data_IF_123919969284
#
_entry.id   IF_123919969284
#
_cell.length_a   1.000
_cell.length_b   1.000
_cell.length_c   1.000
_cell.angle_alpha   90.00
_cell.angle_beta   90.00
_cell.angle_gamma   90.00
#
_symmetry.space_group_name_H-M   'P 1'
#
loop_
_entity.id
_entity.type
_entity.pdbx_description
1 polymer ?
#
# COMPACT_ATOMS: atom_id res chain seq x y z
N UNK A 1 -19.99 15.54 -19.51
CA UNK A 1 -18.98 16.76 -19.27
C UNK A 1 -17.68 15.69 -20.03
N UNK A 2 -17.16 16.54 -20.64
CA UNK A 2 -15.23 16.30 -21.00
C UNK A 2 -14.31 16.61 -19.99
N UNK A 3 -13.87 15.54 -18.94
CA UNK A 3 -12.63 16.14 -18.09
C UNK A 3 -11.68 16.78 -19.20
N UNK A 4 -11.00 18.02 -18.42
CA UNK A 4 -10.05 18.78 -19.29
C UNK A 4 -8.57 17.95 -18.95
N UNK A 5 -8.03 16.84 -19.49
CA UNK A 5 -7.20 16.43 -19.18
C UNK A 5 -6.97 15.73 -20.91
N UNK A 6 -5.02 16.61 -20.89
CA UNK A 6 -4.37 16.03 -22.28
C UNK A 6 -3.46 15.29 -21.48
N UNK A 7 -3.38 13.88 -22.36
CA UNK A 7 -3.12 12.65 -21.99
C UNK A 7 -1.63 12.44 -22.97
N UNK A 8 -0.35 12.39 -22.25
CA UNK A 8 0.80 12.46 -22.68
C UNK A 8 1.00 10.65 -22.58
N UNK A 9 1.39 9.93 -24.08
CA UNK A 9 1.09 8.34 -23.44
C UNK A 9 1.99 7.29 -24.13
N UNK A 10 2.31 6.70 -23.25
CA UNK A 10 3.63 5.77 -23.25
C UNK A 10 3.17 4.43 -23.50
N UNK A 11 3.85 3.65 -24.06
CA UNK A 11 3.91 2.20 -23.95
C UNK A 11 4.76 1.46 -23.66
N UNK A 12 4.32 1.16 -22.34
CA UNK A 12 5.49 0.30 -21.28
C UNK A 12 5.21 -0.93 -21.06
N UNK A 13 6.35 -2.27 -20.95
CA UNK A 13 5.82 -3.71 -21.04
C UNK A 13 6.40 -4.22 -19.46
N UNK A 14 6.05 -4.75 -18.52
CA UNK A 14 6.81 -4.87 -17.78
C UNK A 14 7.65 -6.65 -17.87
N UNK A 15 7.87 -6.20 -19.09
CA UNK A 15 9.12 -7.22 -19.43
C UNK A 15 10.15 -6.51 -19.60
N UNK A 16 10.21 -4.94 -19.43
CA UNK A 16 11.35 -4.45 -19.75
C UNK A 16 12.12 -4.63 -18.43
N UNK A 17 13.53 -3.72 -18.65
CA UNK A 17 14.31 -4.49 -17.89
C UNK A 17 14.43 -2.75 -16.88
N UNK A 18 13.97 -1.88 -17.82
CA UNK A 18 13.60 -0.69 -16.92
C UNK A 18 12.96 0.16 -17.70
N UNK A 19 13.04 1.33 -16.92
CA UNK A 19 11.72 2.29 -17.69
C UNK A 19 12.32 3.04 -18.26
N UNK A 20 11.72 3.59 -19.44
CA UNK A 20 12.37 4.25 -20.69
C UNK A 20 12.67 5.38 -19.63
N UNK A 21 13.60 6.73 -20.16
CA UNK A 21 13.62 7.67 -19.54
C UNK A 21 12.64 9.17 -19.82
N UNK A 22 12.21 8.78 -20.91
CA UNK A 22 11.55 9.57 -21.43
C UNK A 22 9.99 9.23 -20.31
N UNK A 23 9.41 8.63 -20.39
CA UNK A 23 8.20 8.44 -19.14
C UNK A 23 8.52 8.78 -18.14
N UNK A 24 10.05 8.68 -17.61
CA UNK A 24 10.20 9.00 -16.15
C UNK A 24 10.51 10.09 -16.43
N UNK A 25 10.57 11.34 -16.87
CA UNK A 25 10.36 12.62 -17.34
C UNK A 25 9.41 13.22 -17.87
N UNK A 26 8.42 12.36 -18.04
CA UNK A 26 7.07 13.17 -18.93
C UNK A 26 6.51 13.06 -16.95
N UNK A 27 6.46 11.82 -16.26
CA UNK A 27 6.13 11.59 -15.09
C UNK A 27 6.59 12.37 -13.59
N UNK A 28 7.93 13.01 -13.93
CA UNK A 28 8.57 14.18 -13.34
C UNK A 28 8.29 15.67 -13.63
N UNK A 29 8.28 15.87 -14.46
CA UNK A 29 7.36 17.29 -15.45
C UNK A 29 6.15 17.26 -14.54
N UNK A 30 5.17 16.33 -15.30
CA UNK A 30 3.79 16.30 -15.30
C UNK A 30 3.38 16.29 -13.49
N UNK A 31 4.19 15.24 -12.74
CA UNK A 31 3.88 15.26 -11.31
C UNK A 31 2.70 13.74 -11.31
N UNK A 32 1.89 14.01 -12.10
CA UNK A 32 0.73 12.61 -11.71
C UNK A 32 0.74 11.71 -13.31
N UNK A 33 1.18 10.18 -13.47
CA UNK A 33 0.59 9.25 -13.86
C UNK A 33 -0.15 8.47 -13.78
N UNK A 34 -0.71 8.20 -14.90
CA UNK A 34 -1.94 7.12 -14.99
C UNK A 34 -1.59 6.03 -15.56
N UNK A 35 -1.61 5.01 -14.75
CA UNK A 35 -0.51 3.61 -15.42
C UNK A 35 -1.72 2.29 -15.65
N UNK A 36 -1.28 1.29 -16.08
CA UNK A 36 -1.83 -0.01 -15.98
C UNK A 36 -1.24 -0.96 -15.69
N UNK A 37 -1.74 -2.37 -15.79
CA UNK A 37 -1.06 -3.20 -15.29
C UNK A 37 0.46 -3.56 -15.74
N UNK A 38 1.68 -3.37 -14.74
CA UNK A 38 3.12 -4.28 -15.43
C UNK A 38 3.10 -5.16 -14.89
N UNK A 39 3.06 -6.77 -15.53
CA UNK A 39 3.29 -7.78 -14.73
C UNK A 39 4.89 -8.12 -14.36
N UNK A 40 5.12 -8.54 -13.19
CA UNK A 40 6.63 -8.68 -13.17
C UNK A 40 6.88 -10.32 -13.25
N UNK A 41 7.57 -10.61 -14.46
CA UNK A 41 7.99 -12.09 -14.67
C UNK A 41 8.55 -12.95 -13.50
N UNK A 42 7.76 -14.07 -13.33
CA UNK A 42 8.45 -15.00 -12.20
C UNK A 42 9.21 -15.91 -13.10
N UNK A 43 10.67 -15.86 -11.87
CA UNK A 43 11.75 -16.96 -12.09
C UNK A 43 13.51 -16.10 -12.53
N UNK A 44 13.75 -14.97 -12.01
CA UNK A 44 14.46 -14.09 -11.68
C UNK A 44 14.52 -13.37 -12.97
N UNK A 45 15.93 -12.54 -13.20
CA UNK A 45 16.19 -11.81 -14.55
C UNK A 45 15.74 -10.44 -14.62
N UNK A 46 14.79 -9.87 -14.29
CA UNK A 46 14.29 -8.32 -14.24
C UNK A 46 13.68 -8.08 -13.20
N UNK A 47 14.36 -6.94 -12.73
CA UNK A 47 13.45 -6.11 -11.73
C UNK A 47 12.12 -5.65 -11.36
N UNK A 48 11.58 -5.29 -10.63
CA UNK A 48 9.87 -5.33 -10.93
C UNK A 48 10.12 -3.90 -11.48
N UNK A 49 9.28 -3.59 -12.41
CA UNK A 49 8.96 -2.12 -12.89
C UNK A 49 8.55 -1.33 -11.81
N UNK A 50 7.53 -1.98 -11.42
CA UNK A 50 6.91 -1.47 -10.01
C UNK A 50 7.47 -1.06 -8.51
N UNK A 51 7.97 -1.92 -8.28
CA UNK A 51 8.68 -1.41 -7.56
C UNK A 51 10.23 -0.16 -7.52
N UNK A 52 10.77 -0.30 -9.60
CA UNK A 52 11.71 0.79 -9.59
C UNK A 52 10.84 2.07 -9.66
N UNK A 53 9.85 2.25 -10.31
CA UNK A 53 8.80 3.56 -9.72
C UNK A 53 8.52 3.77 -8.85
N UNK A 54 7.90 3.10 -7.42
CA UNK A 54 7.89 3.74 -6.08
C UNK A 54 9.69 4.12 -5.46
N UNK A 55 10.32 3.66 -5.70
CA UNK A 55 11.80 3.67 -5.07
C UNK A 55 12.19 5.00 -6.07
N UNK A 56 12.23 5.24 -7.32
CA UNK A 56 12.51 6.19 -8.06
C UNK A 56 11.76 7.68 -8.14
N UNK A 57 10.20 7.55 -7.75
CA UNK A 57 9.86 8.51 -7.13
C UNK A 57 9.35 8.68 -5.88
N UNK A 58 10.38 8.48 -5.07
CA UNK A 58 9.79 8.00 -3.54
C UNK A 58 7.95 8.04 -2.87
N UNK A 59 7.50 7.15 -4.32
CA UNK A 59 6.04 7.03 -3.30
C UNK A 59 5.65 6.16 -2.43
N UNK A 60 6.15 6.52 -1.03
CA UNK A 60 5.82 5.92 -0.15
C UNK A 60 4.73 5.69 0.78
N UNK A 61 3.31 6.06 0.07
CA UNK A 61 2.17 5.09 -0.13
C UNK A 61 1.42 4.68 -1.09
N UNK A 62 1.07 3.53 -0.82
CA UNK A 62 -0.21 2.94 -1.45
C UNK A 62 -1.33 2.46 -0.74
N UNK A 63 -2.11 3.22 -1.35
CA UNK A 63 -3.80 3.55 -0.84
C UNK A 63 -4.27 2.98 -1.68
N UNK A 64 -5.75 1.95 -1.17
CA UNK A 64 -6.28 1.45 -1.01
C UNK A 64 -7.93 1.35 -0.94
N UNK A 65 -9.21 1.54 -1.35
CA UNK A 65 -10.37 2.51 -0.79
C UNK A 65 -10.90 0.91 -1.49
N UNK A 66 -11.50 0.22 -0.36
CA UNK A 66 -12.00 -0.98 -0.15
C UNK A 66 -13.51 -0.30 0.03
N UNK A 67 -14.37 -0.20 -0.59
CA UNK A 67 -15.53 0.10 -0.16
C UNK A 67 -17.19 -0.26 -0.53
N UNK A 68 -18.40 -1.09 -0.32
CA UNK A 68 -19.10 -1.38 -0.91
C UNK A 68 -19.81 -0.88 -2.25
N UNK A 69 -19.83 -1.53 -3.19
CA UNK A 69 -20.03 -0.31 -4.93
C UNK A 69 -21.73 -1.11 -5.15
N UNK A 70 -22.77 0.06 -5.12
CA UNK A 70 -23.85 0.06 -5.64
C UNK A 70 -24.39 -0.88 -6.68
N UNK A 71 -25.07 -2.24 -6.54
CA UNK A 71 -25.45 -2.81 -7.18
C UNK A 71 -24.65 -3.72 -7.58
N UNK A 72 -23.18 -3.95 -6.86
CA UNK A 72 -22.43 -5.09 -6.80
C UNK A 72 -22.23 -6.21 -5.34
N UNK A 73 -23.12 -7.23 -5.42
CA UNK A 73 -23.29 -8.08 -4.34
C UNK A 73 -22.46 -8.92 -3.50
N UNK A 74 -22.22 -8.74 -2.25
CA UNK A 74 -21.09 -8.97 -1.36
C UNK A 74 -21.19 -9.75 -0.13
N UNK A 75 -20.80 -10.22 0.33
CA UNK A 75 -21.07 -11.11 1.27
C UNK A 75 -21.43 -9.49 2.92
N UNK A 76 -20.29 -9.05 2.73
CA UNK A 76 -20.66 -7.79 3.75
C UNK A 76 -21.33 -6.85 3.23
N UNK A 77 -21.82 -6.30 4.07
CA UNK A 77 -22.18 -4.59 3.93
C UNK A 77 -21.59 -3.53 4.53
N UNK A 78 -21.83 -2.28 4.54
CA UNK A 78 -21.18 -1.01 5.18
C UNK A 78 -20.12 -0.93 5.24
N UNK A 79 -19.33 -1.49 4.30
CA UNK A 79 -17.38 -1.83 4.32
C UNK A 79 -17.28 -0.31 3.77
N UNK A 80 -16.11 0.19 4.83
CA UNK A 80 -15.59 1.69 3.74
C UNK A 80 -14.26 1.59 4.79
N UNK A 81 -13.60 0.84 4.16
CA UNK A 81 -12.01 1.17 4.60
C UNK A 81 -11.26 1.98 3.62
N UNK A 82 -9.88 2.10 4.14
CA UNK A 82 -9.26 2.91 3.52
C UNK A 82 -7.54 1.85 3.80
N UNK A 83 -7.05 1.29 3.32
CA UNK A 83 -5.80 0.83 3.49
C UNK A 83 -4.71 1.75 2.75
N UNK A 84 -3.52 2.12 3.94
CA UNK A 84 -2.28 3.14 3.68
C UNK A 84 -1.23 2.23 3.91
N UNK A 85 -0.68 1.78 3.10
CA UNK A 85 0.61 0.97 3.18
C UNK A 85 1.79 1.47 3.11
N UNK A 86 2.86 1.47 3.62
CA UNK A 86 4.05 2.29 3.57
C UNK A 86 4.54 0.97 2.49
N UNK A 87 5.35 2.01 1.38
CA UNK A 87 5.34 1.29 0.25
C UNK A 87 7.34 1.67 -0.66
N UNK A 88 8.06 1.96 0.78
CA UNK A 88 9.25 1.91 0.15
C UNK A 88 10.48 1.47 1.25
N UNK A 89 9.75 0.82 2.11
CA UNK A 89 10.75 -0.25 2.98
C UNK A 89 10.03 -1.52 4.03
N UNK A 90 10.73 -2.79 4.70
CA UNK A 90 10.06 -3.51 5.64
C UNK A 90 10.68 -4.23 4.48
N UNK A 91 10.06 -5.77 4.32
CA UNK A 91 10.18 -6.90 3.76
C UNK A 91 10.37 -6.72 2.38
N UNK A 92 9.73 -5.89 1.70
CA UNK A 92 9.98 -5.44 0.32
C UNK A 92 11.60 -4.67 -0.08
N UNK A 93 12.75 -4.15 0.91
CA UNK A 93 13.03 -3.68 1.05
C UNK A 93 14.26 -4.76 -0.66
N UNK A 94 14.36 -5.95 -0.46
CA UNK A 94 14.98 -6.88 -1.29
C UNK A 94 16.26 -7.22 -0.52
N UNK A 95 16.55 -7.04 0.70
CA UNK A 95 18.02 -7.11 1.32
C UNK A 95 17.60 -8.99 1.81
N UNK A 96 17.89 -9.36 0.67
CA UNK A 96 18.36 -11.55 1.11
C UNK A 96 19.54 -11.47 0.89
N UNK A 97 20.31 -12.59 1.52
CA UNK A 97 21.39 -13.21 1.05
C UNK A 97 21.62 -14.59 1.64
N UNK A 98 22.55 -15.46 0.82
CA UNK A 98 22.43 -16.90 1.28
C UNK A 98 23.91 -16.44 2.39
N UNK A 99 23.63 -16.96 3.61
CA UNK A 99 25.13 -16.95 4.35
C UNK A 99 26.01 -18.13 4.38
N UNK A 100 24.99 -19.46 3.94
CA UNK A 100 25.99 -20.28 4.14
C UNK A 100 24.89 -21.34 2.89
N UNK A 101 25.44 -22.87 1.90
CA UNK A 101 24.72 -23.34 1.29
C UNK A 101 23.53 -23.81 1.82
N UNK A 102 21.97 -23.37 1.51
CA UNK A 102 20.69 -23.77 2.04
C UNK A 102 20.11 -22.91 3.52
N UNK A 103 20.99 -21.74 3.18
CA UNK A 103 20.28 -20.90 4.43
C UNK A 103 20.41 -19.17 4.24
N UNK A 104 19.18 -19.15 4.02
CA UNK A 104 18.67 -18.08 2.98
C UNK A 104 18.22 -17.25 4.37
N UNK A 105 18.85 -15.98 4.37
CA UNK A 105 18.05 -14.55 5.45
C UNK A 105 17.67 -13.66 4.41
N UNK A 106 16.67 -12.62 5.08
CA UNK A 106 15.94 -11.93 4.76
C UNK A 106 15.86 -10.46 5.85
N UNK A 107 16.18 -9.47 5.51
CA UNK A 107 16.76 -8.25 6.24
C UNK A 107 15.49 -7.07 6.18
N UNK A 108 14.72 -7.27 7.10
CA UNK A 108 12.84 -6.46 7.28
C UNK A 108 13.91 -5.17 7.83
N UNK A 109 13.65 -3.81 7.36
CA UNK A 109 13.72 -2.61 7.45
C UNK A 109 12.79 -1.76 8.24
N UNK A 110 12.76 -1.00 8.65
CA UNK A 110 11.61 -0.03 9.54
C UNK A 110 12.62 1.07 9.90
N UNK A 111 12.33 2.19 9.61
CA UNK A 111 13.23 3.42 9.67
C UNK A 111 11.92 4.49 10.64
N UNK A 112 12.48 5.43 11.52
CA UNK A 112 11.54 6.23 12.21
C UNK A 112 11.22 7.55 11.22
N UNK A 113 12.31 7.72 10.28
CA UNK A 113 11.85 8.58 8.96
C UNK A 113 10.25 8.01 8.01
N UNK A 114 10.44 6.88 7.52
CA UNK A 114 9.33 6.30 7.02
C UNK A 114 8.30 5.93 7.40
N UNK A 115 8.53 5.72 8.94
CA UNK A 115 7.01 5.39 9.85
C UNK A 115 6.30 6.87 10.34
N UNK A 116 7.30 8.16 10.39
CA UNK A 116 6.40 9.23 10.46
C UNK A 116 5.73 9.76 9.61
N UNK A 117 6.19 9.88 8.85
CA UNK A 117 6.03 9.96 6.97
C UNK A 117 4.26 9.28 6.96
N UNK A 118 4.56 8.04 6.94
CA UNK A 118 3.75 7.45 6.81
C UNK A 118 2.06 7.91 7.55
N UNK A 119 2.64 7.58 9.43
CA UNK A 119 1.57 8.02 10.38
C UNK A 119 1.21 9.63 9.71
N UNK A 120 1.42 10.62 9.57
CA UNK A 120 1.71 12.01 9.57
C UNK A 120 0.69 12.22 7.98
N UNK A 121 0.64 11.19 7.14
CA UNK A 121 0.08 11.11 5.93
C UNK A 121 -1.65 10.53 6.83
N UNK A 122 -1.47 9.20 7.23
CA UNK A 122 -3.08 9.17 7.39
C UNK A 122 -3.49 9.21 8.45
N UNK A 123 -3.23 10.11 8.96
CA UNK A 123 -3.79 11.38 10.23
C UNK A 123 -4.45 12.44 9.23
N UNK A 124 -3.56 13.04 8.48
CA UNK A 124 -4.20 13.91 7.53
C UNK A 124 -5.30 13.70 6.55
N UNK A 125 -5.06 11.97 6.53
CA UNK A 125 -6.15 11.84 5.09
C UNK A 125 -7.35 11.46 5.84
N UNK A 126 -7.28 10.86 7.09
CA UNK A 126 -8.19 10.93 8.11
C UNK A 126 -9.07 12.02 8.37
N UNK A 127 -8.43 13.06 8.69
CA UNK A 127 -9.02 13.95 8.74
C UNK A 127 -9.33 15.10 7.92
N UNK A 128 -8.99 15.06 6.61
CA UNK A 128 -9.39 15.78 5.06
C UNK A 128 -11.01 14.68 4.77
N UNK A 129 -10.63 13.25 4.96
CA UNK A 129 -11.81 12.12 4.27
C UNK A 129 -12.68 12.34 5.31
N UNK A 130 -12.85 12.92 6.49
CA UNK A 130 -13.67 12.94 7.36
C UNK A 130 -13.85 11.79 7.99
N UNK A 131 -12.82 10.83 8.02
CA UNK A 131 -12.73 9.43 8.45
C UNK A 131 -12.36 10.27 10.42
N UNK A 132 -12.94 8.37 11.08
CA UNK A 132 -12.65 8.55 12.81
C UNK A 132 -11.70 8.45 13.15
N UNK A 133 -11.41 7.42 12.70
CA UNK A 133 -10.64 5.96 13.31
C UNK A 133 -9.24 5.96 12.58
N UNK A 134 -7.89 5.92 12.84
CA UNK A 134 -6.88 5.44 12.67
C UNK A 134 -6.35 4.04 13.32
N UNK A 135 -6.21 3.04 12.45
CA UNK A 135 -5.58 1.44 12.77
C UNK A 135 -4.66 1.40 12.87
N UNK A 136 -3.47 1.62 12.95
CA UNK A 136 -2.42 0.66 13.20
C UNK A 136 -2.31 -0.75 13.12
N UNK A 137 -1.69 -1.56 12.27
CA UNK A 137 -1.62 -3.00 12.09
C UNK A 137 -0.10 -3.16 12.25
N UNK A 138 -0.19 -4.27 13.15
CA UNK A 138 0.89 -4.58 13.92
C UNK A 138 1.56 -5.96 13.76
N UNK A 139 2.82 -6.67 14.38
CA UNK A 139 3.12 -7.86 14.99
C UNK A 139 4.19 -7.85 15.94
N UNK A 140 4.18 -6.10 16.55
CA UNK A 140 5.52 -6.14 18.22
C UNK A 140 5.47 -7.05 19.14
N UNK A 141 4.33 -7.75 19.09
CA UNK A 141 4.54 -9.17 19.91
C UNK A 141 5.45 -10.08 19.96
N UNK A 142 5.45 -9.93 18.30
CA UNK A 142 7.39 -11.21 18.05
C UNK A 142 8.22 -9.90 17.46
N UNK A 143 7.95 -9.05 16.40
CA UNK A 143 9.24 -8.16 16.06
C UNK A 143 9.02 -7.19 16.98
N UNK A 144 9.79 -7.08 18.30
CA UNK A 144 10.01 -6.28 19.23
C UNK A 144 10.55 -5.00 19.63
N UNK A 145 11.62 -5.17 18.02
CA UNK A 145 12.03 -3.85 17.73
C UNK A 145 11.59 -2.93 16.24
N UNK A 146 11.80 -3.73 15.23
CA UNK A 146 10.97 -2.95 13.90
C UNK A 146 9.83 -2.39 14.08
N UNK A 147 8.78 -3.87 14.43
CA UNK A 147 7.34 -2.80 14.82
C UNK A 147 6.86 -2.09 15.71
N UNK A 148 7.78 -2.03 17.11
CA UNK A 148 8.04 -1.21 18.22
C UNK A 148 8.09 -0.11 17.31
N UNK A 149 8.91 0.19 16.99
CA UNK A 149 9.34 1.37 16.26
C UNK A 149 7.85 1.41 15.27
N UNK A 150 7.61 1.57 14.32
CA UNK A 150 6.72 1.81 13.62
C UNK A 150 5.51 2.04 14.80
N UNK A 151 5.12 1.44 15.41
CA UNK A 151 3.70 1.90 16.58
C UNK A 151 4.57 3.17 17.57
N UNK A 152 5.67 2.75 17.75
CA UNK A 152 6.29 4.70 18.82
C UNK A 152 5.92 5.94 17.58
N UNK A 153 6.22 5.58 16.78
CA UNK A 153 5.81 7.00 15.14
C UNK A 153 4.32 7.24 15.50
N UNK A 154 3.86 6.26 15.75
CA UNK A 154 2.21 6.42 15.33
C UNK A 154 1.94 7.07 16.88
N UNK A 155 2.13 6.73 17.54
CA UNK A 155 1.47 7.26 19.07
C UNK A 155 1.83 8.52 19.65
N UNK A 156 3.05 9.16 19.34
CA UNK A 156 3.66 10.46 18.85
C UNK A 156 3.12 11.20 18.50
N UNK A 157 2.62 10.88 17.19
CA UNK A 157 1.95 11.95 16.24
C UNK A 157 0.39 11.80 16.46
N UNK A 158 -0.52 10.96 17.17
CA UNK A 158 -1.53 10.20 17.53
C UNK A 158 -2.13 11.49 18.33
N UNK A 159 -1.21 11.97 18.64
CA UNK A 159 -1.43 12.92 20.36
C UNK A 159 -1.59 14.95 20.13
N UNK A 160 -1.32 14.53 18.37
CA UNK A 160 -1.66 15.81 17.66
C UNK A 160 -2.72 15.81 17.19
N UNK A 161 -3.31 14.78 16.79
CA UNK A 161 -5.11 14.63 16.31
C UNK A 161 -5.84 14.09 17.41
N UNK A 162 -6.38 15.10 18.11
CA UNK A 162 -7.35 14.05 19.43
C UNK A 162 -8.63 13.98 19.16
N UNK A 163 -9.23 14.18 18.13
CA UNK A 163 -10.38 14.15 16.88
C UNK A 163 -10.29 13.14 16.56
N UNK A 164 -9.15 12.04 16.25
CA UNK A 164 -9.23 10.98 15.29
C UNK A 164 -8.85 9.76 16.25
N UNK A 165 -9.56 8.74 16.41
CA UNK A 165 -9.27 7.68 17.82
C UNK A 165 -8.43 6.75 16.89
N UNK A 166 -7.12 6.86 18.08
CA UNK A 166 -5.79 5.69 17.22
C UNK A 166 -6.52 4.37 18.26
N UNK A 167 -6.17 3.68 17.44
CA UNK A 167 -6.37 2.19 17.41
C UNK A 167 -4.89 0.84 16.92
N UNK A 168 -5.08 0.30 17.72
CA UNK A 168 -3.69 -0.80 17.23
C UNK A 168 -4.46 -2.15 17.33
N UNK A 169 -3.94 -2.93 16.21
CA UNK A 169 -4.05 -4.14 15.99
C UNK A 169 -3.61 -5.08 15.98
N UNK A 170 -3.19 -6.62 16.09
CA UNK A 170 -1.48 -7.07 15.76
C UNK A 170 -2.43 -8.06 14.77
N UNK A 171 -1.76 -8.23 13.56
CA UNK A 171 -2.06 -8.69 12.03
C UNK A 171 -3.22 -9.77 12.20
N UNK A 172 -2.29 -10.90 13.31
CA UNK A 172 -3.41 -12.12 13.02
C UNK A 172 -5.04 -12.12 13.42
N UNK A 173 -4.81 -11.36 14.84
CA UNK A 173 -6.34 -10.37 15.04
C UNK A 173 -6.81 -9.20 14.14
N UNK A 174 -6.25 -8.88 13.31
CA UNK A 174 -6.76 -8.65 12.00
C UNK A 174 -7.28 -9.04 10.72
N UNK A 175 -6.71 -9.98 10.40
CA UNK A 175 -7.29 -11.00 9.74
C UNK A 175 -8.33 -11.71 9.99
N UNK A 176 -8.68 -12.30 11.56
CA UNK A 176 -9.74 -12.88 11.50
C UNK A 176 -10.65 -11.61 11.87
N UNK A 177 -10.43 -10.56 12.35
CA UNK A 177 -11.63 -9.03 12.36
C UNK A 177 -12.14 -9.24 11.31
N UNK A 178 -11.02 -9.07 10.38
CA UNK A 178 -11.26 -7.86 8.64
C UNK A 178 -12.33 -9.02 8.36
N UNK A 179 -12.25 -10.47 8.00
CA UNK A 179 -13.24 -11.13 7.65
C UNK A 179 -14.38 -11.25 8.31
N UNK A 180 -14.42 -11.39 9.45
CA UNK A 180 -15.98 -11.24 10.24
C UNK A 180 -16.51 -10.08 10.48
N UNK A 181 -16.00 -9.12 10.65
CA UNK A 181 -16.78 -7.78 11.20
C UNK A 181 -15.62 -6.48 10.44
N UNK A 182 -15.75 -6.61 8.96
CA UNK A 182 -15.12 -5.43 8.09
C UNK A 182 -15.57 -3.80 8.35
N UNK A 183 -16.65 -4.12 8.73
CA UNK A 183 -17.36 -2.22 8.73
C UNK A 183 -16.96 -1.72 10.52
N UNK A 184 -16.18 -2.43 11.40
CA UNK A 184 -15.21 -1.79 12.40
C UNK A 184 -13.79 -1.36 12.01
N UNK A 185 -13.52 -1.64 10.49
CA UNK A 185 -12.61 -0.56 9.87
C UNK A 185 -12.54 0.28 9.37
N UNK A 186 -11.77 1.31 9.50
CA UNK A 186 -12.25 3.07 8.68
C UNK A 186 -10.72 3.29 8.42
N UNK A 187 -9.95 3.95 8.77
CA UNK A 187 -8.70 3.92 8.11
C UNK A 187 -7.34 2.66 8.29
N UNK A 188 -7.01 1.84 7.75
CA UNK A 188 -6.11 1.05 8.20
C UNK A 188 -4.77 1.38 7.93
N UNK A 189 -3.68 1.46 9.04
CA UNK A 189 -2.50 1.59 8.20
C UNK A 189 -1.04 0.37 8.55
N UNK A 190 -0.44 -0.18 7.59
CA UNK A 190 0.48 -1.18 8.00
C UNK A 190 1.44 -0.94 6.94
N UNK A 191 2.78 -1.72 7.87
CA UNK A 191 3.60 -2.07 6.86
C UNK A 191 3.67 -2.70 5.99
N UNK A 192 5.11 -2.66 5.08
CA UNK A 192 4.70 -3.08 3.55
C UNK A 192 4.21 -3.99 3.74
N UNK A 193 4.82 -5.74 3.91
CA UNK A 193 4.05 -6.79 3.70
C UNK A 193 2.67 -7.14 3.92
N UNK A 194 2.41 -6.56 5.27
CA UNK A 194 0.56 -6.58 6.14
C UNK A 194 -0.14 -5.74 4.92
N UNK A 195 0.40 -4.76 4.64
CA UNK A 195 -0.43 -4.28 3.55
C UNK A 195 -0.78 -4.74 2.46
N UNK A 196 -0.08 -5.70 1.71
CA UNK A 196 -0.25 -6.18 0.36
C UNK A 196 -1.45 -7.35 1.22
N UNK A 197 -1.27 -7.95 2.12
CA UNK A 197 -2.12 -9.04 2.42
C UNK A 197 -3.41 -8.22 2.92
N UNK A 198 -3.64 -7.03 3.93
CA UNK A 198 -4.90 -6.60 4.00
C UNK A 198 -5.46 -6.13 3.34
N UNK A 199 -4.83 -5.11 2.23
CA UNK A 199 -5.47 -4.29 0.85
C UNK A 199 -6.01 -5.78 -0.13
N UNK A 200 -5.71 -6.91 -0.19
CA UNK A 200 -6.31 -7.57 -1.13
C UNK A 200 -7.19 -8.28 -0.62
N UNK A 201 -7.37 -8.59 1.19
CA UNK A 201 -8.33 -9.30 1.21
C UNK A 201 -9.61 -8.22 1.90
N UNK A 202 -9.34 -7.33 1.72
CA UNK A 202 -10.29 -5.64 1.97
C UNK A 202 -10.87 -5.81 0.82
N UNK A 203 -10.27 -5.45 0.01
CA UNK A 203 -10.74 -5.88 -1.97
C UNK A 203 -11.71 -6.69 -2.10
N UNK A 204 -11.18 -8.44 -1.27
CA UNK A 204 -11.89 -9.01 -2.01
C UNK A 204 -13.51 -9.35 -0.89
N UNK A 205 -13.29 -8.75 -0.22
CA UNK A 205 -14.50 -8.96 1.10
C UNK A 205 -15.31 -7.50 0.19
N UNK A 206 -15.33 -6.59 -0.66
CA UNK A 206 -16.03 -5.92 -1.19
C UNK A 206 -16.59 -5.76 -2.69
N UNK A 207 -16.06 -6.76 -3.06
CA UNK A 207 -16.40 -7.21 -4.55
C UNK A 207 -15.06 -7.71 -5.68
N UNK A 208 -13.70 -7.98 -5.01
CA UNK A 208 -12.71 -7.92 -5.29
C UNK A 208 -11.99 -6.83 -5.84
N UNK A 209 -10.57 -7.43 -6.39
CA UNK A 209 -9.34 -6.26 -6.66
C UNK A 209 -9.54 -5.29 -8.01
N UNK A 210 -10.93 -6.08 -9.01
CA UNK A 210 -10.32 -5.66 -10.30
C UNK A 210 -11.09 -3.97 -10.12
N UNK A 211 -12.76 -3.64 -9.21
CA UNK A 211 -13.21 -2.40 -8.88
C UNK A 211 -13.16 -1.80 -8.20
N UNK A 212 -12.06 -2.21 -7.30
CA UNK A 212 -11.13 -0.82 -6.24
C UNK A 212 -10.25 -0.26 -6.71
N UNK A 213 -10.54 1.27 -6.02
CA UNK A 213 -9.88 2.28 -6.58
C UNK A 213 -8.30 2.13 -5.91
N UNK A 214 -6.78 2.39 -6.31
CA UNK A 214 -5.69 3.07 -5.66
C UNK A 214 -5.36 3.71 -6.04
N UNK A 215 -3.65 3.81 -5.87
CA UNK A 215 -2.74 4.71 -6.46
C UNK A 215 -1.53 4.70 -5.53
N UNK A 216 -0.27 4.93 -5.63
CA UNK A 216 0.74 5.28 -4.99
C UNK A 216 1.09 6.76 -4.78
N UNK A 217 1.71 7.15 -3.83
CA UNK A 217 1.64 8.70 -3.72
C UNK A 217 3.22 8.70 -2.84
N UNK A 218 3.27 9.84 -3.35
CA UNK A 218 4.74 10.54 -2.39
C UNK A 218 4.75 11.81 -2.25
N UNK A 219 5.40 12.54 -1.65
CA UNK A 219 5.70 14.08 -1.66
C UNK A 219 5.32 14.62 -2.84
N UNK A 220 5.42 14.71 -4.01
CA UNK A 220 5.92 15.03 -5.05
C UNK A 220 4.80 14.67 -6.56
N UNK A 221 5.01 13.59 -6.30
CA UNK A 221 4.54 12.41 -7.12
C UNK A 221 3.23 11.81 -7.07
N UNK A 222 2.03 11.24 -7.72
CA UNK A 222 1.52 10.12 -7.34
C UNK A 222 1.26 9.17 -9.01
N UNK A 223 0.93 7.81 -8.46
CA UNK A 223 0.74 7.46 -9.82
C UNK A 223 -0.36 6.83 -9.80
N UNK A 224 -1.20 6.66 -10.34
CA UNK A 224 -3.05 6.12 -10.34
C UNK A 224 -3.14 5.28 -11.02
N UNK A 225 -3.31 3.70 -10.64
CA UNK A 225 -2.96 2.37 -10.83
C UNK A 225 -4.56 1.57 -10.19
N UNK A 226 -4.67 0.38 -10.96
CA UNK A 226 -5.45 -0.72 -9.90
C UNK A 226 -4.50 -1.09 -8.47
N UNK A 227 -5.80 -0.97 -7.43
CA UNK A 227 -5.49 -1.23 -6.10
C UNK A 227 -4.59 -2.24 -5.90
N UNK A 228 -4.99 -3.27 -6.39
CA UNK A 228 -4.92 -4.69 -5.86
C UNK A 228 -4.04 -5.76 -6.87
N UNK A 229 -2.92 -5.64 -6.59
CA UNK A 229 -1.95 -6.87 -8.04
C UNK A 229 -2.19 -8.62 -7.68
N UNK A 230 -3.13 -8.99 -7.46
CA UNK A 230 -3.68 -10.17 -6.99
C UNK A 230 -3.54 -11.79 -8.00
N UNK A 231 -3.52 -10.70 -9.66
CA UNK A 231 -3.13 -11.58 -10.78
C UNK A 231 -1.73 -12.00 -10.74
N UNK A 232 -0.90 -11.86 -10.09
CA UNK A 232 0.63 -12.35 -10.04
C UNK A 232 0.22 -13.63 -9.66
N UNK A 233 0.24 -14.79 -10.14
CA UNK A 233 0.98 -16.09 -9.96
C UNK A 233 -0.21 -17.14 -9.13
N UNK A 234 -1.08 -17.17 -10.31
CA UNK A 234 -1.95 -18.40 -9.97
C UNK A 234 -2.65 -18.65 -11.12
N UNK A 235 -2.93 -20.08 -11.68
CA UNK A 235 -4.00 -20.24 -12.24
C UNK A 235 -4.66 -20.76 -11.15
N UNK A 236 -5.87 -20.45 -10.64
CA UNK A 236 -7.17 -21.15 -10.09
C UNK A 236 -8.42 -21.00 -10.54
#
# INVERSE_FOLDING_TARGET
MRAPVIFEKFEVHGDMNTIPDDVMDSIKKNRVCLKGELITPVGGGVNSLNLLLRKELDLYISLVSCFNLPGLPSRHENVDIVVIRENTEGEYSGLEHEVVPGVVESLKVITKFCSERITQYAFKYAHLNNKKIVIVVHKANIMKLANRLFLESFREIAKRYPNIKYNEIIVDNCCIQLVSKPEQFDVMVTPNLYGNLVANTAAGIVGGTIVIPGGNVGTKYAIFEQSASARNVGNV
#
